data_IF_861979860961
#
_entry.id   IF_861979860961
#
_cell.length_a   1.000
_cell.length_b   1.000
_cell.length_c   1.000
_cell.angle_alpha   90.00
_cell.angle_beta   90.00
_cell.angle_gamma   90.00
#
_symmetry.space_group_name_H-M   'P 1'
#
loop_
_entity.id
_entity.type
_entity.pdbx_description
1 polymer ?
#
# COMPACT_ATOMS: atom_id res chain seq x y z
N UNK A 1 18.44 -4.39 4.63
CA UNK A 1 17.82 -5.13 3.12
C UNK A 1 16.52 -4.44 2.80
N UNK A 2 16.40 -4.70 1.32
CA UNK A 2 15.59 -4.59 0.66
C UNK A 2 13.96 -5.05 1.10
N UNK A 3 13.08 -4.78 1.16
CA UNK A 3 11.39 -5.15 1.46
C UNK A 3 11.06 -5.54 0.26
N UNK A 4 11.55 -4.32 -0.92
CA UNK A 4 10.79 -4.27 -2.60
C UNK A 4 11.38 -3.89 -3.17
N UNK A 5 12.38 -4.46 -4.40
CA UNK A 5 12.85 -3.74 -5.31
C UNK A 5 12.79 -4.10 -7.00
N UNK A 6 12.58 -2.86 -7.40
CA UNK A 6 11.90 -3.04 -8.73
C UNK A 6 13.15 -2.44 -9.56
N UNK A 7 13.18 -3.02 -10.85
CA UNK A 7 14.30 -2.59 -11.57
C UNK A 7 13.54 -2.84 -13.33
N UNK A 8 13.72 -1.27 -13.43
CA UNK A 8 13.81 -1.37 -15.07
C UNK A 8 12.13 -2.02 -15.90
N UNK A 9 11.43 -1.71 -14.84
CA UNK A 9 9.73 -2.30 -14.93
C UNK A 9 9.10 -1.59 -16.25
N UNK A 10 8.60 -2.18 -17.20
CA UNK A 10 7.53 -2.22 -18.08
C UNK A 10 6.36 -3.25 -18.32
N UNK A 11 5.07 -2.52 -17.55
CA UNK A 11 4.19 -2.77 -17.66
C UNK A 11 2.86 -2.93 -17.92
N UNK A 12 1.65 -3.03 -18.20
CA UNK A 12 0.68 -2.49 -18.47
C UNK A 12 -0.48 -3.35 -18.50
N UNK A 13 -2.05 -3.18 -19.13
CA UNK A 13 -3.06 -4.09 -19.48
C UNK A 13 -2.94 -4.21 -21.25
N UNK A 14 -3.37 -6.01 -21.61
CA UNK A 14 -3.38 -6.09 -22.55
C UNK A 14 -2.04 -5.27 -23.84
N UNK A 15 -2.69 -5.03 -24.75
CA UNK A 15 -1.52 -4.04 -25.54
C UNK A 15 -0.94 -2.88 -25.30
N UNK A 16 -1.63 -1.94 -24.34
CA UNK A 16 -1.19 -0.65 -23.49
C UNK A 16 0.30 -0.90 -22.69
N UNK A 17 1.11 -0.22 -22.61
CA UNK A 17 2.33 0.17 -21.55
C UNK A 17 1.76 1.37 -20.93
N UNK A 18 1.82 1.20 -19.33
CA UNK A 18 1.37 1.59 -18.45
C UNK A 18 2.60 2.25 -17.70
N UNK A 19 3.68 1.45 -17.37
CA UNK A 19 4.85 1.51 -16.98
C UNK A 19 6.09 1.63 -17.64
N UNK A 20 6.78 2.42 -17.59
CA UNK A 20 7.83 2.72 -18.70
C UNK A 20 9.49 2.42 -17.42
N UNK A 21 9.98 1.56 -17.27
CA UNK A 21 11.21 1.66 -17.11
C UNK A 21 11.46 2.43 -15.60
N UNK A 22 10.38 1.71 -14.82
CA UNK A 22 10.34 2.22 -13.25
C UNK A 22 11.62 1.22 -12.64
N UNK A 23 12.38 2.33 -11.29
CA UNK A 23 13.14 1.83 -10.68
C UNK A 23 12.72 2.17 -9.46
N UNK A 24 12.30 1.53 -8.87
CA UNK A 24 12.21 1.66 -6.80
C UNK A 24 12.55 0.93 -5.69
N UNK A 25 12.78 1.33 -4.60
CA UNK A 25 13.44 0.44 -3.71
C UNK A 25 12.49 1.04 -2.34
N UNK A 26 12.37 -0.45 -1.98
CA UNK A 26 11.80 0.07 -0.46
C UNK A 26 12.22 -0.87 0.77
N UNK A 27 13.14 -0.17 1.10
CA UNK A 27 13.87 -1.06 2.73
C UNK A 27 12.74 -1.67 3.75
N UNK A 28 13.55 -2.12 4.34
CA UNK A 28 12.93 -2.93 5.49
C UNK A 28 12.82 -1.95 7.09
N UNK A 29 11.24 -1.54 6.79
CA UNK A 29 10.82 -0.94 7.77
C UNK A 29 10.51 0.82 7.29
N UNK A 30 11.18 0.71 5.94
CA UNK A 30 10.93 2.44 5.48
C UNK A 30 9.54 2.65 5.13
N UNK A 31 8.92 3.68 5.32
CA UNK A 31 7.84 4.46 4.27
C UNK A 31 7.92 5.11 3.85
N UNK A 32 7.94 4.93 2.40
CA UNK A 32 7.44 5.45 0.82
C UNK A 32 6.64 6.02 0.22
N UNK A 33 6.32 7.33 -0.08
CA UNK A 33 5.10 7.96 -0.47
C UNK A 33 5.32 7.45 -2.37
N UNK A 34 4.49 7.16 -2.93
CA UNK A 34 4.29 7.21 -4.07
C UNK A 34 3.24 7.98 -4.41
N UNK A 35 3.72 9.63 -4.86
CA UNK A 35 2.96 10.38 -5.07
C UNK A 35 2.88 10.64 -7.40
N UNK A 36 1.81 11.41 -7.29
CA UNK A 36 1.34 11.91 -8.76
C UNK A 36 0.03 11.89 -9.01
N UNK A 37 -0.11 12.20 -9.94
CA UNK A 37 -1.68 12.69 -10.82
C UNK A 37 -2.26 11.29 -10.93
N UNK A 38 -4.00 11.29 -10.93
CA UNK A 38 -4.56 10.37 -11.70
C UNK A 38 -3.95 10.03 -12.91
N UNK A 39 -3.84 8.42 -13.02
CA UNK A 39 -3.10 8.29 -14.26
C UNK A 39 -2.04 7.92 -14.63
N UNK A 40 -1.50 8.13 -13.41
CA UNK A 40 0.08 8.66 -13.40
C UNK A 40 1.01 6.93 -14.02
N UNK A 41 -0.08 5.70 -13.50
CA UNK A 41 0.17 4.29 -13.13
C UNK A 41 0.87 4.29 -11.95
N UNK A 42 0.55 4.73 -10.54
CA UNK A 42 0.94 4.15 -9.15
C UNK A 42 0.08 3.09 -9.08
N UNK A 43 -1.46 2.93 -9.23
CA UNK A 43 -2.03 1.69 -8.78
C UNK A 43 -1.46 0.30 -9.73
N UNK A 44 -1.17 1.05 -11.05
CA UNK A 44 -0.40 -0.20 -11.97
C UNK A 44 0.94 -0.75 -11.25
N UNK A 45 1.54 0.10 -10.52
CA UNK A 45 3.10 -0.46 -10.01
C UNK A 45 2.37 -1.05 -8.67
N UNK A 46 1.75 -0.66 -7.74
CA UNK A 46 1.66 -1.94 -6.64
C UNK A 46 0.78 -3.25 -7.30
N UNK A 47 -0.38 -3.32 -8.39
CA UNK A 47 -0.86 -4.28 -8.87
C UNK A 47 0.20 -5.25 -9.54
N UNK A 48 1.20 -4.82 -10.22
CA UNK A 48 2.49 -5.25 -10.84
C UNK A 48 3.02 -6.07 -9.61
N UNK A 49 3.22 -5.71 -8.62
CA UNK A 49 3.71 -6.33 -7.42
C UNK A 49 3.04 -8.03 -7.18
N UNK A 50 1.43 -7.79 -8.00
CA UNK A 50 1.04 -9.14 -7.25
C UNK A 50 0.86 -9.97 -9.14
N UNK A 51 0.84 -9.63 -9.96
CA UNK A 51 0.89 -9.86 -11.48
C UNK A 51 -0.52 -10.07 -11.76
N UNK A 52 -1.22 -8.77 -11.01
CA UNK A 52 -2.62 -8.24 -11.52
C UNK A 52 -2.14 -7.14 -12.83
N UNK A 53 -1.17 -7.21 -13.64
CA UNK A 53 -0.41 -6.47 -14.95
C UNK A 53 -0.03 -7.34 -15.31
N UNK A 54 -0.08 -7.28 -16.83
CA UNK A 54 1.44 -8.08 -18.13
C UNK A 54 2.68 -7.04 -17.44
N UNK A 55 3.73 -8.06 -16.95
CA UNK A 55 4.66 -7.53 -17.03
C UNK A 55 5.72 -7.82 -18.64
N UNK A 56 5.82 -6.81 -19.08
CA UNK A 56 6.63 -6.58 -20.25
C UNK A 56 8.15 -6.82 -20.30
N UNK A 57 8.64 -6.00 -19.38
CA UNK A 57 10.17 -6.76 -18.85
C UNK A 57 10.69 -5.96 -17.50
N UNK A 58 11.57 -5.98 -17.03
CA UNK A 58 12.96 -5.78 -16.20
C UNK A 58 11.92 -6.82 -15.17
N UNK A 59 12.55 -6.47 -13.64
CA UNK A 59 12.24 -7.80 -12.60
C UNK A 59 11.91 -6.92 -11.31
N UNK A 60 10.89 -7.69 -10.34
CA UNK A 60 10.83 -7.49 -9.27
C UNK A 60 11.26 -8.44 -8.68
N UNK A 61 11.25 -7.86 -7.25
CA UNK A 61 12.17 -8.53 -5.93
C UNK A 61 11.54 -8.21 -4.88
N UNK A 62 11.25 -9.25 -4.03
CA UNK A 62 10.91 -9.11 -2.71
C UNK A 62 11.87 -9.83 -2.01
N UNK A 63 12.55 -8.84 -0.93
CA UNK A 63 13.74 -9.84 -0.79
C UNK A 63 14.62 -9.92 -1.58
N UNK A 64 15.14 -11.26 -1.30
CA UNK A 64 16.23 -11.51 -2.25
C UNK A 64 15.30 -12.63 -3.07
N UNK A 65 14.32 -12.45 -3.68
CA UNK A 65 13.56 -13.57 -4.08
C UNK A 65 13.11 -12.70 -5.61
N UNK A 66 13.18 -13.10 -6.96
CA UNK A 66 12.44 -12.78 -7.67
C UNK A 66 11.15 -13.18 -8.13
N UNK A 67 10.28 -12.59 -8.36
CA UNK A 67 9.36 -12.73 -8.33
C UNK A 67 8.28 -12.44 -9.54
N UNK A 68 8.74 -11.61 -10.73
CA UNK A 68 8.33 -11.13 -11.89
C UNK A 68 7.79 -12.11 -12.88
N UNK A 69 8.04 -13.19 -12.48
CA UNK A 69 7.55 -14.62 -13.52
C UNK A 69 6.77 -15.53 -12.67
N UNK A 70 6.81 -15.35 -11.17
CA UNK A 70 6.53 -16.14 -10.30
C UNK A 70 4.88 -15.89 -10.23
N UNK A 71 3.93 -16.90 -9.76
CA UNK A 71 2.18 -16.84 -9.47
C UNK A 71 2.30 -15.24 -8.49
N UNK A 72 0.98 -14.67 -8.84
CA UNK A 72 1.10 -13.46 -8.03
C UNK A 72 0.98 -13.53 -6.59
N UNK A 73 0.11 -14.22 -6.00
CA UNK A 73 0.31 -15.03 -4.33
C UNK A 73 1.60 -15.24 -4.00
N UNK A 74 2.81 -15.20 -4.63
CA UNK A 74 4.29 -15.61 -3.75
C UNK A 74 4.68 -13.78 -3.48
N UNK A 75 4.27 -13.34 -4.01
CA UNK A 75 4.36 -11.47 -3.35
C UNK A 75 3.95 -11.79 -1.72
N UNK A 76 2.72 -12.21 -1.39
CA UNK A 76 1.54 -12.21 -0.67
C UNK A 76 2.71 -13.21 0.54
N UNK A 77 3.28 -14.34 0.04
CA UNK A 77 3.61 -15.96 1.12
C UNK A 77 4.63 -15.09 1.53
N UNK A 78 5.55 -14.00 0.63
CA UNK A 78 6.61 -13.22 1.21
C UNK A 78 6.71 -12.31 1.76
N UNK A 79 5.47 -12.01 2.65
CA UNK A 79 5.38 -10.75 2.95
C UNK A 79 5.18 -9.36 2.59
N UNK A 80 4.75 -9.06 1.15
CA UNK A 80 3.83 -8.41 0.78
C UNK A 80 2.55 -8.31 0.69
N UNK A 81 1.52 -7.45 1.78
CA UNK A 81 0.28 -7.12 1.44
C UNK A 81 -0.01 -6.41 0.71
N UNK A 82 -1.35 -5.90 0.59
CA UNK A 82 -1.92 -4.84 -0.26
C UNK A 82 -3.64 -4.65 0.53
N UNK A 83 -3.80 -3.15 1.04
CA UNK A 83 -5.16 -2.47 1.48
C UNK A 83 -5.22 -2.22 -0.78
N UNK A 84 -5.71 -2.21 -1.31
CA UNK A 84 -6.21 -1.77 -2.87
C UNK A 84 -7.10 -0.89 -2.73
N UNK A 85 -7.04 0.33 -3.50
CA UNK A 85 -7.88 1.41 -3.39
C UNK A 85 -9.39 0.79 -4.12
N UNK A 86 -10.72 1.66 -2.91
CA UNK A 86 -12.27 0.90 -3.14
C UNK A 86 -12.70 0.08 -2.43
N UNK A 87 -11.36 -0.05 -0.96
CA UNK A 87 -11.47 -1.03 0.26
C UNK A 87 -11.79 -2.76 -0.13
N UNK A 88 -12.53 -3.04 -1.31
CA UNK A 88 -12.83 -4.33 -1.55
C UNK A 88 -13.26 -5.35 -0.06
N UNK A 89 -14.10 -4.91 0.09
CA UNK A 89 -14.78 -5.26 1.27
C UNK A 89 -15.58 -6.21 1.19
N UNK A 90 -15.53 -7.73 1.43
CA UNK A 90 -16.47 -9.00 1.21
C UNK A 90 -17.73 -8.25 1.64
N UNK A 91 -19.14 -8.18 0.61
CA UNK A 91 -19.80 -8.02 1.97
C UNK A 91 -20.82 -9.08 2.25
N UNK A 92 -20.57 -10.30 1.99
CA UNK A 92 -21.64 -11.46 2.75
C UNK A 92 -20.78 -11.90 4.19
N UNK A 93 -19.24 -11.27 4.13
CA UNK A 93 -18.87 -11.45 5.41
C UNK A 93 -19.06 -10.72 6.59
N UNK A 94 -18.65 -11.25 8.05
CA UNK A 94 -18.89 -9.64 9.05
C UNK A 94 -17.41 -9.24 9.32
N UNK A 95 -17.30 -8.41 9.95
CA UNK A 95 -15.99 -7.62 10.18
C UNK A 95 -14.84 -8.83 10.90
N UNK A 96 -15.26 -9.53 11.30
CA UNK A 96 -14.16 -10.71 12.27
C UNK A 96 -13.88 -11.43 10.79
N UNK A 97 -14.15 -11.92 10.12
CA UNK A 97 -14.07 -12.97 8.92
C UNK A 97 -13.59 -12.51 8.01
N UNK A 98 -14.05 -11.28 7.57
CA UNK A 98 -13.24 -9.95 6.63
C UNK A 98 -11.60 -10.03 7.09
N UNK A 99 -11.08 -9.82 8.26
CA UNK A 99 -10.25 -9.88 8.76
C UNK A 99 -9.66 -11.11 8.95
N UNK A 100 -10.01 -12.10 9.33
CA UNK A 100 -10.04 -13.40 9.55
C UNK A 100 -8.85 -14.20 8.01
N UNK A 101 -9.55 -13.59 6.65
CA UNK A 101 -8.77 -13.81 5.46
C UNK A 101 -7.74 -13.88 4.78
N UNK A 102 -7.35 -12.24 5.90
CA UNK A 102 -5.58 -12.01 5.67
C UNK A 102 -5.16 -12.70 6.38
N UNK A 103 -5.31 -14.15 7.05
CA UNK A 103 -4.44 -15.11 7.49
C UNK A 103 -3.87 -15.81 6.17
N UNK A 104 -4.84 -15.61 5.32
CA UNK A 104 -4.41 -17.10 4.29
C UNK A 104 -2.85 -16.94 4.27
N UNK A 105 -2.31 -16.18 4.38
CA UNK A 105 -0.75 -16.53 3.88
C UNK A 105 -0.12 -17.47 4.57
N UNK A 106 -0.33 -17.57 6.07
CA UNK A 106 0.06 -18.76 7.16
C UNK A 106 1.12 -18.19 8.15
N UNK A 107 1.51 -16.95 7.47
CA UNK A 107 2.40 -16.37 8.47
C UNK A 107 1.95 -15.88 9.88
N UNK A 108 3.28 -16.07 10.45
CA UNK A 108 2.84 -15.65 12.05
C UNK A 108 3.55 -14.69 12.03
N UNK A 109 3.76 -13.60 13.45
CA UNK A 109 3.97 -12.38 13.52
C UNK A 109 3.19 -11.40 15.02
N UNK A 110 3.10 -10.30 14.76
CA UNK A 110 2.97 -8.61 15.19
C UNK A 110 1.32 -9.03 15.33
N UNK A 111 1.25 -8.72 13.74
CA UNK A 111 -0.66 -8.88 13.84
C UNK A 111 -1.49 -9.79 13.62
N UNK A 112 -2.07 -9.96 15.35
CA UNK A 112 -3.21 -10.79 15.45
C UNK A 112 -4.72 -10.39 15.44
N UNK A 113 -5.92 -10.79 15.33
CA UNK A 113 -6.79 -9.97 15.71
C UNK A 113 -6.98 -9.05 17.27
N UNK A 114 -6.34 -9.75 18.29
CA UNK A 114 -5.69 -8.63 19.14
C UNK A 114 -5.28 -7.45 18.92
N UNK A 115 -4.26 -7.47 17.89
CA UNK A 115 -3.59 -6.40 17.62
C UNK A 115 -4.01 -5.54 16.43
N UNK A 116 -4.62 -6.08 15.59
CA UNK A 116 -5.37 -5.08 15.08
C UNK A 116 -7.00 -4.39 15.49
N UNK A 117 -7.55 -5.18 16.64
CA UNK A 117 -8.41 -4.52 17.53
C UNK A 117 -7.99 -3.64 18.18
N UNK A 118 -6.86 -3.63 19.12
CA UNK A 118 -5.96 -2.71 19.73
C UNK A 118 -5.80 -1.17 18.68
N UNK A 119 -5.74 -1.68 17.60
CA UNK A 119 -5.14 0.14 16.42
C UNK A 119 -6.49 -0.01 15.97
N UNK A 120 -7.46 -0.64 16.01
CA UNK A 120 -9.02 -0.52 15.27
C UNK A 120 -10.26 -0.92 16.42
N UNK A 121 -10.18 -0.25 17.58
CA UNK A 121 -10.96 -0.46 18.73
C UNK A 121 -12.70 -0.76 17.93
N UNK A 122 -13.11 0.09 17.25
CA UNK A 122 -14.43 0.13 16.19
C UNK A 122 -14.29 -1.14 15.49
N UNK A 123 -13.67 -1.84 14.98
CA UNK A 123 -13.77 -3.16 14.22
C UNK A 123 -13.97 -4.45 15.09
N UNK A 124 -13.45 -4.08 16.66
CA UNK A 124 -13.89 -5.25 17.53
C UNK A 124 -15.37 -4.68 17.83
N UNK A 125 -15.90 -3.90 18.77
CA UNK A 125 -17.12 -3.49 18.83
C UNK A 125 -18.07 -3.79 17.64
N UNK A 126 -17.65 -4.03 16.63
CA UNK A 126 -18.98 -4.41 15.54
C UNK A 126 -17.81 -5.65 14.70
N UNK A 127 -17.46 -6.24 15.35
CA UNK A 127 -16.52 -7.66 14.78
C UNK A 127 -17.90 -8.51 14.47
N UNK A 128 -19.02 -8.78 14.81
CA UNK A 128 -20.32 -9.77 14.32
C UNK A 128 -21.35 -9.11 13.26
N UNK A 129 -20.60 -7.83 12.99
CA UNK A 129 -21.96 -7.18 12.40
C UNK A 129 -20.92 -7.52 10.22
N UNK A 130 -22.10 -7.45 9.39
CA UNK A 130 -21.46 -7.30 7.81
C UNK A 130 -20.49 -6.17 7.82
N UNK A 131 -19.24 -6.53 7.73
CA UNK A 131 -18.49 -5.39 6.88
C UNK A 131 -19.20 -4.17 6.04
N UNK A 132 -19.87 -4.64 5.12
CA UNK A 132 -20.68 -3.06 4.41
C UNK A 132 -21.29 -2.57 5.72
N UNK A 133 -21.96 -2.82 6.64
CA UNK A 133 -22.50 -2.12 7.44
C UNK A 133 -21.79 -1.03 8.07
N UNK A 134 -20.37 -0.98 7.39
CA UNK A 134 -19.53 0.26 8.53
C UNK A 134 -19.49 1.30 7.54
N UNK A 135 -19.38 1.95 8.34
CA UNK A 135 -19.13 3.91 7.56
C UNK A 135 -18.08 3.59 6.53
N UNK A 136 -17.59 4.29 5.49
CA UNK A 136 -16.48 4.31 4.60
C UNK A 136 -15.12 4.40 5.32
N UNK A 137 -14.98 5.41 6.43
CA UNK A 137 -13.83 5.36 7.21
C UNK A 137 -13.45 3.98 7.81
N UNK A 138 -14.66 3.25 8.17
CA UNK A 138 -14.60 1.91 9.02
C UNK A 138 -14.13 1.17 7.76
N UNK A 139 -14.85 1.12 6.64
CA UNK A 139 -14.15 0.17 5.76
C UNK A 139 -12.98 0.23 5.03
N UNK A 140 -12.34 1.71 5.59
CA UNK A 140 -10.71 1.61 5.22
C UNK A 140 -10.44 1.24 6.70
N UNK A 141 -10.52 1.17 7.89
CA UNK A 141 -9.66 0.56 8.66
C UNK A 141 -9.66 -0.87 8.83
N UNK A 142 -11.29 -1.42 8.19
CA UNK A 142 -10.86 -2.84 7.91
C UNK A 142 -10.26 -3.77 6.83
N UNK A 143 -9.69 -2.77 5.72
CA UNK A 143 -9.26 -2.65 4.50
C UNK A 143 -8.00 -2.99 5.18
N UNK A 144 -7.45 -2.16 5.79
CA UNK A 144 -5.91 -1.87 5.98
C UNK A 144 -5.53 -3.24 7.55
N UNK A 145 -6.94 -3.60 8.14
CA UNK A 145 -6.52 -4.86 9.18
C UNK A 145 -6.32 -5.85 8.57
N UNK A 146 -7.27 -6.16 7.58
CA UNK A 146 -7.44 -7.27 6.89
C UNK A 146 -5.62 -7.40 6.17
N UNK A 147 -5.40 -6.42 5.54
CA UNK A 147 -3.89 -6.76 4.62
C UNK A 147 -3.14 -6.72 6.20
N UNK A 148 -2.92 -6.40 7.15
CA UNK A 148 -2.01 -6.50 8.69
C UNK A 148 -2.16 -8.38 8.87
N UNK A 149 -3.42 -8.87 9.08
CA UNK A 149 -3.67 -10.03 9.29
C UNK A 149 -3.24 -11.15 8.60
N UNK A 150 -2.70 -10.82 7.36
CA UNK A 150 -0.91 -11.16 6.61
C UNK A 150 0.20 -10.90 7.02
N UNK A 151 0.48 -10.63 8.08
CA UNK A 151 1.97 -10.36 8.71
C UNK A 151 2.79 -10.15 7.89
N UNK A 152 2.65 -8.80 7.29
CA UNK A 152 3.29 -8.38 6.27
C UNK A 152 4.88 -7.62 6.81
N UNK A 153 5.92 -7.84 5.58
CA UNK A 153 6.68 -7.21 6.01
C UNK A 153 6.97 -5.89 5.62
N UNK A 154 5.78 -5.31 4.56
CA UNK A 154 5.40 -4.79 3.60
C UNK A 154 4.27 -4.63 3.35
N UNK A 155 3.50 -3.39 4.00
CA UNK A 155 2.33 -3.27 3.42
C UNK A 155 2.09 -2.04 2.21
N UNK A 156 1.26 -2.26 1.16
CA UNK A 156 1.22 -1.33 0.12
C UNK A 156 -0.53 -0.58 -0.07
N UNK A 157 -0.76 0.37 0.12
CA UNK A 157 -1.79 0.74 0.58
C UNK A 157 -1.98 1.96 -0.74
N UNK A 158 -3.01 1.79 -1.00
CA UNK A 158 -3.68 2.59 -2.73
C UNK A 158 -4.77 3.64 -2.37
N UNK A 159 -4.60 4.99 -2.51
CA UNK A 159 -4.77 6.03 -1.96
C UNK A 159 -6.31 5.75 -0.41
N UNK A 160 -5.18 5.49 0.70
CA UNK A 160 -6.12 5.03 2.08
C UNK A 160 -6.77 6.46 2.51
N UNK A 161 -6.64 7.53 2.13
CA UNK A 161 -7.35 8.98 2.63
C UNK A 161 -8.35 9.45 1.57
N UNK A 162 -8.88 8.22 0.12
CA UNK A 162 -9.93 9.11 -0.39
C UNK A 162 -10.85 8.75 0.54
N UNK A 163 -11.83 9.88 0.22
CA UNK A 163 -13.54 10.03 1.05
C UNK A 163 -13.29 10.09 2.64
N UNK A 164 -11.97 10.27 3.11
CA UNK A 164 -12.06 10.49 4.45
C UNK A 164 -12.53 12.04 5.09
N UNK A 165 -12.58 11.78 5.93
CA UNK A 165 -12.51 13.76 6.79
C UNK A 165 -11.56 13.60 7.40
N UNK A 166 -11.12 14.88 7.65
CA UNK A 166 -9.85 15.95 7.96
C UNK A 166 -9.52 14.63 9.06
N UNK A 167 -10.57 14.70 9.81
CA UNK A 167 -10.18 14.18 11.36
C UNK A 167 -9.92 12.63 11.35
N UNK A 168 -10.64 11.63 9.97
CA UNK A 168 -10.22 10.69 9.72
C UNK A 168 -8.63 10.56 9.01
N UNK A 169 -8.15 11.90 8.36
CA UNK A 169 -6.87 11.44 7.65
C UNK A 169 -6.10 11.55 9.30
N UNK A 170 -6.13 12.34 10.16
CA UNK A 170 -5.11 12.49 10.99
C UNK A 170 -5.29 10.95 11.86
N UNK A 171 -6.29 10.31 12.14
CA UNK A 171 -6.39 9.05 12.63
C UNK A 171 -5.57 8.09 11.60
N UNK A 172 -5.77 8.17 10.83
CA UNK A 172 -4.97 7.44 9.63
C UNK A 172 -3.64 7.36 9.72
N UNK A 173 -2.63 8.39 9.87
CA UNK A 173 -1.66 8.96 10.30
C UNK A 173 -1.40 8.45 11.16
N UNK A 174 -1.87 8.97 12.33
CA UNK A 174 -1.29 7.56 13.50
C UNK A 174 -1.41 6.38 13.35
N UNK A 175 -2.54 5.88 12.51
CA UNK A 175 -2.00 4.34 12.05
C UNK A 175 -1.05 4.05 11.40
N UNK A 176 -0.64 4.40 10.12
CA UNK A 176 0.61 4.28 9.71
C UNK A 176 1.70 4.38 10.81
N UNK A 177 2.07 5.44 11.26
CA UNK A 177 3.54 5.31 12.14
C UNK A 177 3.11 4.21 13.10
N UNK A 178 2.06 3.72 13.95
CA UNK A 178 1.66 2.43 14.59
C UNK A 178 2.03 1.43 13.93
N UNK A 179 2.13 0.96 12.58
CA UNK A 179 2.30 0.33 11.74
C UNK A 179 3.79 -0.03 11.79
N UNK A 180 4.72 1.49 11.26
CA UNK A 180 5.74 1.21 11.48
C UNK A 180 6.30 0.89 12.49
N UNK A 181 6.35 1.84 13.78
CA UNK A 181 6.72 1.41 14.66
C UNK A 181 6.81 -0.23 15.14
N UNK A 182 5.88 -0.78 14.67
CA UNK A 182 5.50 -2.90 15.22
C UNK A 182 6.59 -2.96 13.87
N UNK A 183 7.28 -2.39 13.13
CA UNK A 183 8.54 -3.11 12.22
C UNK A 183 7.69 -3.66 10.61
N UNK A 184 6.79 -3.12 10.13
CA UNK A 184 6.24 -2.98 8.99
C UNK A 184 6.31 -1.86 8.42
N UNK A 185 7.23 -2.11 6.90
CA UNK A 185 7.23 -1.29 6.09
C UNK A 185 6.35 -0.48 5.45
N UNK A 186 6.16 0.41 5.22
CA UNK A 186 4.80 0.74 4.48
C UNK A 186 4.79 1.70 2.63
N UNK A 187 4.43 1.60 1.83
CA UNK A 187 4.27 1.81 0.83
C UNK A 187 2.75 2.24 0.27
N UNK A 188 2.74 3.88 0.36
CA UNK A 188 2.07 4.63 0.57
C UNK A 188 1.26 5.37 -0.90
N UNK A 189 0.58 4.85 -1.62
CA UNK A 189 0.10 5.64 -3.01
C UNK A 189 -0.96 6.83 -2.47
N UNK A 190 -0.52 8.14 -2.59
CA UNK A 190 -1.56 9.24 -1.66
C UNK A 190 -1.27 10.51 -2.76
N UNK A 191 -2.48 11.13 -2.92
CA UNK A 191 -2.21 12.78 -3.37
C UNK A 191 -2.42 13.77 -2.14
N UNK A 192 -2.92 13.11 -0.84
CA UNK A 192 -2.73 14.47 0.21
C UNK A 192 -1.39 14.53 0.97
N UNK A 193 -0.44 15.58 0.36
CA UNK A 193 0.58 15.59 0.39
C UNK A 193 0.61 16.30 2.43
N UNK A 194 -0.23 16.25 3.28
CA UNK A 194 -0.16 16.77 4.81
C UNK A 194 0.01 15.08 5.45
N UNK A 195 -0.50 13.95 4.55
CA UNK A 195 -0.30 12.54 5.50
C UNK A 195 0.99 12.23 5.11
N UNK A 196 1.02 12.14 3.47
CA UNK A 196 2.29 11.92 2.93
C UNK A 196 3.65 12.86 3.97
N UNK A 197 3.67 14.00 4.25
CA UNK A 197 4.61 14.54 5.28
C UNK A 197 4.76 13.99 6.53
N UNK A 198 3.69 13.66 6.96
CA UNK A 198 3.56 13.07 8.64
C UNK A 198 3.91 11.44 8.57
N UNK A 199 3.70 10.81 7.74
CA UNK A 199 3.77 9.43 7.69
C UNK A 199 4.82 9.01 6.86
N UNK A 200 5.53 9.19 6.21
CA UNK A 200 6.68 8.72 5.51
C UNK A 200 8.10 9.50 5.87
N UNK A 201 8.84 8.78 5.37
CA UNK A 201 10.47 8.89 4.99
C UNK A 201 10.85 9.89 3.83
N UNK A 202 10.85 8.88 3.05
CA UNK A 202 10.83 9.70 1.60
C UNK A 202 9.64 9.60 0.13
N UNK A 203 9.58 10.39 -0.42
CA UNK A 203 8.53 10.53 -1.80
C UNK A 203 9.45 9.38 -2.73
N UNK A 204 8.56 9.35 -3.80
CA UNK A 204 9.13 9.04 -4.99
C UNK A 204 7.70 9.59 -5.78
N UNK A 205 8.41 10.71 -7.28
CA UNK A 205 7.01 11.05 -7.92
C UNK A 205 6.86 9.96 -9.15
N UNK A 206 5.67 9.82 -9.35
CA UNK A 206 5.49 9.16 -10.87
C UNK A 206 4.71 9.93 -11.54
N UNK A 207 5.16 10.10 -13.18
CA UNK A 207 4.04 10.76 -13.68
C UNK A 207 4.52 10.30 -15.49
N UNK A 208 3.45 10.12 -16.00
CA UNK A 208 3.07 9.27 -17.18
C UNK A 208 3.79 7.77 -17.56
N UNK A 209 3.81 6.91 -16.79
CA UNK A 209 4.37 5.87 -15.83
C UNK A 209 5.78 5.65 -16.15
N UNK A 210 6.52 7.18 -15.78
CA UNK A 210 8.08 6.87 -15.56
C UNK A 210 7.97 8.04 -13.86
N UNK A 211 9.54 7.25 -12.96
CA UNK A 211 10.01 7.67 -11.62
C UNK A 211 10.22 9.20 -12.47
N UNK A 212 10.00 10.53 -12.17
CA UNK A 212 10.66 11.96 -12.41
C UNK A 212 10.86 12.58 -11.97
N UNK A 213 11.00 12.26 -9.81
CA UNK A 213 11.46 12.55 -8.75
C UNK A 213 11.41 11.78 -7.74
N UNK A 214 12.25 11.66 -7.20
CA UNK A 214 12.22 11.21 -5.50
C UNK A 214 13.11 12.18 -4.61
N UNK A 215 13.02 12.08 -3.15
CA UNK A 215 13.76 12.73 -2.16
C UNK A 215 13.24 12.13 -0.71
N UNK A 216 14.01 12.78 0.32
CA UNK A 216 13.66 12.72 1.14
C UNK A 216 12.41 13.46 1.51
N UNK A 217 11.48 13.46 2.59
CA UNK A 217 9.97 13.69 2.52
C UNK A 217 9.87 15.33 2.75
N UNK A 218 10.78 15.80 4.01
CA UNK A 218 11.13 17.23 3.87
C UNK A 218 11.66 18.07 3.06
N UNK A 219 11.81 17.59 1.49
CA UNK A 219 11.88 18.61 0.07
C UNK A 219 10.83 17.99 -0.19
N UNK A 220 9.80 17.37 0.21
CA UNK A 220 8.14 17.37 -1.22
C UNK A 220 7.63 18.29 -1.47
N UNK A 221 7.98 19.44 -0.67
CA UNK A 221 7.03 20.96 -0.70
C UNK A 221 7.99 21.86 -1.32
N UNK A 222 9.12 21.51 -1.93
CA UNK A 222 10.03 22.42 -2.76
C UNK A 222 9.71 22.66 -4.58
N UNK A 223 10.12 23.94 -4.89
CA UNK A 223 9.17 24.49 -6.54
C UNK A 223 9.32 23.41 -7.62
N UNK A 224 10.43 22.49 -7.09
CA UNK A 224 11.00 21.79 -8.45
C UNK A 224 10.22 20.54 -8.20
N UNK A 225 10.03 19.85 -6.99
CA UNK A 225 8.79 19.08 -6.68
C UNK A 225 7.60 19.30 -7.20
N UNK A 226 6.69 19.90 -6.93
CA UNK A 226 5.62 20.64 -6.79
C UNK A 226 5.35 20.61 -8.53
N UNK A 227 6.36 21.44 -10.14
CA UNK A 227 6.02 21.32 -11.03
C UNK A 227 6.52 19.49 -11.41
N UNK A 228 7.25 18.69 -11.03
CA UNK A 228 7.22 17.23 -11.21
C UNK A 228 5.97 16.60 -10.91
N UNK A 229 5.31 16.56 -9.26
CA UNK A 229 3.90 16.71 -9.21
C UNK A 229 2.41 16.92 -10.32
N UNK A 230 3.30 17.95 -10.99
CA UNK A 230 1.61 18.94 -11.81
C UNK A 230 2.08 18.22 -13.53
N UNK A 231 2.90 17.16 -13.85
CA UNK A 231 2.61 16.59 -14.85
C UNK A 231 1.80 15.40 -14.76
#
# INVERSE_FOLDING_TARGET
>A
MSALRIQSLFAGYGASTVLRGIDLTVEEGESVALVGRNGAGKSTLLLSVFRETNILSGEIWVRDRRIDALPGYTAAKLGVSIAPQGRRILPNLTVRENLLLGRSTGRVGHWTLKTVYELFPVLEERADRLGTMLSGGQQQMLAIGRALMANPSLILLDEPSEGLSPVLIDGLVDTLNSIRRAGTGVLVVEQHLNLVRRATDRFVILAKGEVVGCGAIGTIGAPENQALMAL
#
